data_IF_802733212777
#
_entry.id   IF_802733212777
#
_cell.length_a   1.000
_cell.length_b   1.000
_cell.length_c   1.000
_cell.angle_alpha   90.00
_cell.angle_beta   90.00
_cell.angle_gamma   90.00
#
_symmetry.space_group_name_H-M   'P 1'
#
loop_
_entity.id
_entity.type
_entity.pdbx_description
1 polymer ?
#
# COMPACT_ATOMS: atom_id res chain seq x y z
N UNK A 1 1.24 11.86 4.55
CA UNK A 1 1.49 10.38 4.92
C UNK A 1 2.32 10.15 5.96
N UNK A 2 2.35 9.63 7.09
CA UNK A 2 3.13 8.99 7.89
C UNK A 2 4.49 8.08 7.92
N UNK A 3 5.46 8.17 8.89
CA UNK A 3 6.40 7.07 8.81
C UNK A 3 5.74 5.58 8.27
N UNK A 4 4.34 5.64 9.92
CA UNK A 4 4.12 4.28 9.44
C UNK A 4 3.59 3.53 8.76
N UNK A 5 2.84 4.96 7.74
CA UNK A 5 2.01 4.32 6.50
C UNK A 5 2.89 4.35 5.34
N UNK A 6 4.03 4.70 5.40
CA UNK A 6 5.21 3.80 4.49
C UNK A 6 5.64 2.65 4.64
N UNK A 7 6.06 1.87 6.25
CA UNK A 7 6.12 1.07 6.15
C UNK A 7 5.49 0.46 6.14
N UNK A 8 3.77 0.38 6.51
CA UNK A 8 2.54 -0.70 5.74
C UNK A 8 2.56 -0.58 4.68
N UNK A 9 3.07 0.46 3.49
CA UNK A 9 3.05 0.01 2.01
C UNK A 9 4.25 -0.61 1.68
N UNK A 10 5.17 -0.80 2.63
CA UNK A 10 6.38 -1.27 2.08
C UNK A 10 5.84 -3.29 2.57
N UNK A 11 5.49 -3.53 3.55
CA UNK A 11 4.93 -4.67 3.89
C UNK A 11 3.82 -5.22 3.16
N UNK A 12 3.07 -4.62 2.25
CA UNK A 12 2.25 -4.62 1.60
C UNK A 12 2.56 -5.18 -0.01
N UNK A 13 3.88 -4.15 -0.12
CA UNK A 13 3.96 -4.62 -1.75
C UNK A 13 4.57 -5.87 -1.69
N UNK A 14 3.90 -6.40 -3.15
CA UNK A 14 4.36 -8.04 -3.64
C UNK A 14 3.55 -9.23 -2.78
N UNK A 15 2.69 -8.28 -2.06
CA UNK A 15 1.89 -9.60 -1.29
C UNK A 15 0.43 -9.72 -2.30
N UNK A 16 0.13 -10.75 -2.32
CA UNK A 16 -1.39 -11.09 -2.56
C UNK A 16 -2.68 -10.50 -1.50
N UNK A 17 -3.78 -10.20 -1.95
CA UNK A 17 -5.04 -9.64 -0.72
C UNK A 17 -5.97 -10.43 -1.59
N UNK A 18 -6.89 -11.02 -0.95
CA UNK A 18 -8.13 -11.53 -0.89
C UNK A 18 -8.83 -10.28 -0.32
N UNK A 19 -9.85 -9.35 -0.32
CA UNK A 19 -10.93 -8.93 0.42
C UNK A 19 -11.28 -9.65 1.83
N UNK A 20 -11.72 -9.91 2.89
CA UNK A 20 -12.59 -10.44 3.93
C UNK A 20 -13.67 -10.66 3.10
N UNK A 21 -14.64 -11.92 2.81
CA UNK A 21 -16.28 -11.84 2.96
C UNK A 21 -16.66 -11.05 3.54
N UNK A 22 -17.96 -10.54 3.17
CA UNK A 22 -18.93 -9.18 3.35
C UNK A 22 -19.73 -10.13 4.44
N UNK A 23 -20.08 -9.37 5.91
CA UNK A 23 -21.00 -10.08 6.64
C UNK A 23 -22.28 -9.86 6.76
N UNK A 24 -23.18 -10.72 6.96
CA UNK A 24 -24.62 -10.67 6.40
C UNK A 24 -24.93 -10.67 7.60
N UNK A 25 -25.76 -9.40 8.55
CA UNK A 25 -26.66 -9.44 9.58
C UNK A 25 -27.95 -9.54 9.63
N UNK A 26 -28.54 -9.77 10.37
CA UNK A 26 -30.28 -9.89 10.23
C UNK A 26 -30.62 -8.59 10.67
N UNK A 27 -31.90 -8.26 10.93
CA UNK A 27 -32.82 -6.69 11.21
C UNK A 27 -32.32 -6.57 11.90
N UNK A 28 -31.73 -7.28 12.91
CA UNK A 28 -31.47 -6.61 14.42
C UNK A 28 -29.68 -6.69 14.72
N UNK A 29 -29.27 -6.81 13.46
CA UNK A 29 -27.83 -6.86 13.58
C UNK A 29 -27.34 -8.18 14.29
N UNK A 30 -27.50 -9.10 14.19
CA UNK A 30 -27.07 -9.83 15.23
C UNK A 30 -26.38 -10.90 13.45
N UNK A 31 -24.95 -11.45 13.70
CA UNK A 31 -24.38 -12.32 12.71
C UNK A 31 -25.39 -13.35 12.19
N UNK A 32 -25.67 -13.36 10.93
CA UNK A 32 -26.00 -14.62 10.18
C UNK A 32 -25.16 -15.31 9.40
N UNK A 33 -24.57 -14.83 9.16
CA UNK A 33 -23.48 -15.34 7.95
C UNK A 33 -22.30 -14.32 7.07
N UNK A 34 -22.09 -15.25 6.36
CA UNK A 34 -21.05 -14.40 5.09
C UNK A 34 -21.57 -14.80 3.40
N UNK A 35 -21.38 -13.81 2.99
CA UNK A 35 -22.02 -13.49 1.39
C UNK A 35 -20.50 -14.60 1.20
N UNK A 36 -21.29 -14.86 -0.44
CA UNK A 36 -20.30 -15.66 -0.87
C UNK A 36 -19.18 -14.61 -1.60
N UNK A 37 -17.96 -14.92 -1.33
CA UNK A 37 -17.20 -14.30 -1.52
C UNK A 37 -16.33 -14.58 -2.83
N UNK A 38 -16.47 -13.17 -3.91
CA UNK A 38 -16.05 -13.26 -5.33
C UNK A 38 -14.30 -13.71 -4.71
N UNK A 39 -14.08 -14.63 -6.02
CA UNK A 39 -12.62 -14.78 -6.03
C UNK A 39 -11.13 -14.09 -6.38
N UNK A 40 -11.89 -12.38 -5.84
CA UNK A 40 -11.48 -11.63 -6.38
C UNK A 40 -10.11 -11.29 -5.74
N UNK A 41 -8.87 -11.66 -6.73
CA UNK A 41 -7.61 -11.37 -5.64
C UNK A 41 -6.54 -10.19 -6.07
N UNK A 42 -5.88 -9.37 -5.39
CA UNK A 42 -5.68 -8.53 -6.02
C UNK A 42 -4.07 -8.98 -5.78
N UNK A 43 -3.36 -8.18 -6.94
CA UNK A 43 -1.86 -8.01 -6.57
C UNK A 43 -1.22 -6.51 -6.42
N UNK A 44 -0.59 -6.46 -5.22
CA UNK A 44 -0.01 -4.70 -4.92
C UNK A 44 1.71 -4.88 -5.68
N UNK A 45 1.40 -4.56 -6.99
CA UNK A 45 2.66 -4.28 -7.58
C UNK A 45 3.62 -3.55 -7.51
N UNK A 46 3.47 -2.29 -6.72
CA UNK A 46 4.05 -1.19 -6.72
C UNK A 46 3.43 0.54 -6.00
N UNK A 47 4.73 0.87 -5.26
CA UNK A 47 4.04 1.77 -4.99
C UNK A 47 5.47 2.52 -5.18
N UNK A 48 5.33 3.83 -6.04
CA UNK A 48 5.99 4.98 -6.24
C UNK A 48 6.17 6.13 -4.96
N UNK A 49 7.63 6.39 -4.50
CA UNK A 49 8.16 7.54 -3.48
C UNK A 49 9.23 8.01 -3.63
N UNK A 50 8.76 9.60 -3.66
CA UNK A 50 10.77 10.13 -3.78
C UNK A 50 10.88 9.89 -2.51
N UNK A 51 12.38 10.34 -2.63
CA UNK A 51 13.59 10.49 -1.15
C UNK A 51 12.85 12.02 -0.61
N UNK A 52 12.57 12.62 -1.58
CA UNK A 52 11.96 13.90 -0.63
C UNK A 52 10.66 13.60 0.43
N UNK A 53 10.02 12.70 -0.35
CA UNK A 53 9.04 12.27 0.61
C UNK A 53 9.12 11.46 2.00
N UNK A 54 10.39 10.46 1.76
CA UNK A 54 10.85 9.73 2.74
C UNK A 54 11.81 10.33 3.81
N UNK A 55 12.64 11.75 3.30
CA UNK A 55 12.97 12.44 3.92
C UNK A 55 12.17 13.05 5.04
N UNK A 56 10.62 13.41 4.67
CA UNK A 56 9.72 14.17 5.48
C UNK A 56 9.58 13.78 6.96
N UNK A 57 9.67 12.18 7.06
CA UNK A 57 9.41 11.04 8.03
C UNK A 57 10.33 10.65 8.20
N UNK A 58 11.53 11.24 8.02
CA UNK A 58 12.67 10.50 8.51
C UNK A 58 13.20 8.97 8.44
N UNK A 59 12.87 8.50 6.85
CA UNK A 59 13.04 7.36 6.62
C UNK A 59 14.06 7.30 5.66
N UNK A 60 14.96 6.60 4.82
CA UNK A 60 15.78 6.25 3.91
C UNK A 60 15.09 4.87 2.86
N UNK A 61 15.68 5.09 1.54
CA UNK A 61 15.52 3.97 1.10
C UNK A 61 15.32 2.08 1.67
N UNK A 62 16.50 2.29 2.61
CA UNK A 62 17.20 1.25 2.98
C UNK A 62 15.47 0.33 4.24
N UNK A 63 15.21 1.51 4.68
CA UNK A 63 13.55 1.13 5.65
C UNK A 63 12.47 0.66 4.72
N UNK A 64 12.33 0.60 3.37
CA UNK A 64 11.60 0.73 2.46
C UNK A 64 11.85 0.02 1.13
N UNK A 65 12.44 -1.23 1.44
CA UNK A 65 13.24 -1.90 0.26
C UNK A 65 11.83 -2.07 -0.89
N UNK A 66 10.97 -2.01 -0.47
CA UNK A 66 10.05 -2.84 -1.83
C UNK A 66 9.41 -1.77 -1.79
N UNK A 67 9.29 -0.18 -1.82
CA UNK A 67 8.58 1.19 -2.35
C UNK A 67 9.56 1.34 -4.04
N UNK A 68 9.08 1.63 -4.70
CA UNK A 68 9.80 1.93 -6.09
C UNK A 68 10.54 3.78 -5.51
N UNK A 69 11.79 3.76 -5.58
CA UNK A 69 11.60 4.95 -5.77
C UNK A 69 11.96 5.99 -6.86
N UNK A 70 11.57 6.83 -7.01
CA UNK A 70 11.29 7.79 -8.19
C UNK A 70 12.35 9.03 -7.85
N UNK A 71 13.52 8.94 -9.00
CA UNK A 71 13.86 10.21 -9.23
C UNK A 71 13.78 11.14 -9.63
N UNK A 72 13.51 12.06 -9.05
CA UNK A 72 13.29 13.72 -10.42
C UNK A 72 13.89 13.82 -11.60
N UNK A 73 13.61 13.95 -12.49
CA UNK A 73 14.30 14.60 -13.40
C UNK A 73 15.66 15.24 -13.18
N UNK A 74 16.77 14.99 -13.52
CA UNK A 74 17.99 15.58 -13.65
C UNK A 74 17.88 17.03 -14.63
N UNK A 75 17.57 18.05 -14.19
CA UNK A 75 18.02 19.09 -15.06
C UNK A 75 18.71 19.27 -16.04
N UNK A 76 19.05 18.96 -16.93
CA UNK A 76 19.61 19.27 -18.26
C UNK A 76 20.54 20.62 -17.85
N UNK A 77 21.25 21.46 -17.53
CA UNK A 77 21.96 22.28 -17.55
C UNK A 77 22.23 22.83 -19.09
N UNK A 78 21.60 23.48 -19.92
CA UNK A 78 22.35 23.73 -21.07
C UNK A 78 22.78 24.85 -21.12
N UNK A 79 23.98 24.77 -21.00
CA UNK A 79 25.24 25.52 -21.34
C UNK A 79 25.48 26.19 -22.48
#
# INVERSE_FOLDING_TARGET
MNREDYLRQNAQVGTYYQPPPELIEDVDGIPAGFAPSDCDWGYRAGVGVTLAELATVGLTPADVPKLTIINPPKEINRD
#
